data_IF_348814780689
#
_entry.id   IF_348814780689
#
_cell.length_a   1.000
_cell.length_b   1.000
_cell.length_c   1.000
_cell.angle_alpha   90.00
_cell.angle_beta   90.00
_cell.angle_gamma   90.00
#
_symmetry.space_group_name_H-M   'P 1'
#
loop_
_entity.id
_entity.type
_entity.pdbx_description
1 polymer ?
#
# COMPACT_ATOMS: atom_id res chain seq x y z
N UNK A 1 37.81 24.12 14.22
CA UNK A 1 37.09 25.33 14.34
C UNK A 1 36.70 25.45 15.60
N UNK A 2 37.76 26.28 16.63
CA UNK A 2 37.24 26.43 18.39
C UNK A 2 36.06 26.77 18.85
N UNK A 3 34.98 26.14 19.22
CA UNK A 3 33.92 26.84 20.17
C UNK A 3 34.35 27.39 21.36
N UNK A 4 34.21 28.60 22.01
CA UNK A 4 34.60 29.29 22.99
C UNK A 4 33.32 29.42 23.92
N UNK A 5 32.71 28.67 24.90
CA UNK A 5 31.90 28.53 25.52
C UNK A 5 32.19 29.24 27.10
N UNK A 6 31.89 30.77 27.48
CA UNK A 6 32.12 31.36 28.76
C UNK A 6 31.19 31.04 29.86
N UNK A 7 30.86 29.55 29.92
CA UNK A 7 30.36 29.16 31.48
C UNK A 7 30.33 27.81 31.15
N UNK A 8 31.39 27.46 32.02
CA UNK A 8 31.91 26.48 32.92
C UNK A 8 30.82 24.52 32.96
N UNK A 9 30.03 24.97 32.09
CA UNK A 9 29.16 23.70 32.16
C UNK A 9 29.37 22.70 30.54
N UNK A 10 30.85 21.64 30.96
CA UNK A 10 30.86 21.18 29.39
C UNK A 10 29.76 20.51 29.21
N UNK A 11 29.77 21.12 27.79
CA UNK A 11 27.99 20.12 26.90
C UNK A 11 28.38 18.95 27.00
N UNK A 12 27.12 18.42 27.96
CA UNK A 12 27.21 16.55 27.94
C UNK A 12 26.78 15.94 26.53
N UNK A 13 27.80 15.47 25.74
CA UNK A 13 27.35 14.51 24.32
C UNK A 13 26.87 13.42 24.71
N UNK A 14 25.67 13.18 24.12
CA UNK A 14 25.25 11.66 24.40
C UNK A 14 25.55 11.47 23.18
N UNK A 15 26.04 10.27 22.96
CA UNK A 15 26.29 9.48 21.07
C UNK A 15 25.64 8.23 21.28
N UNK A 16 24.10 8.15 20.76
CA UNK A 16 23.77 7.21 20.48
C UNK A 16 24.67 6.68 19.39
N UNK A 17 24.79 4.49 19.86
CA UNK A 17 25.12 4.24 19.00
C UNK A 17 23.90 3.18 18.12
N UNK A 18 23.26 3.46 17.96
CA UNK A 18 22.04 2.16 17.27
C UNK A 18 22.83 1.42 15.99
N UNK A 19 22.97 0.15 16.57
CA UNK A 19 23.25 -1.04 15.43
C UNK A 19 22.84 -0.78 14.52
N UNK A 20 23.45 -1.24 12.89
CA UNK A 20 23.19 -0.94 12.14
C UNK A 20 21.48 -1.45 11.78
N UNK A 21 20.37 -0.71 11.33
CA UNK A 21 19.11 -1.13 11.25
C UNK A 21 19.42 -1.98 9.83
N UNK A 22 18.95 -3.39 9.90
CA UNK A 22 18.97 -4.27 9.02
C UNK A 22 17.68 -3.48 7.64
N UNK A 23 18.22 -3.05 6.82
CA UNK A 23 17.02 -2.36 5.47
C UNK A 23 15.98 -3.19 5.82
N UNK A 24 14.99 -3.35 6.67
CA UNK A 24 13.89 -3.76 6.74
C UNK A 24 13.50 -3.78 5.39
N UNK A 25 13.66 -4.45 4.23
CA UNK A 25 13.44 -4.45 2.63
C UNK A 25 11.85 -4.79 2.91
N UNK A 26 10.90 -3.64 3.19
CA UNK A 26 9.43 -4.17 2.73
C UNK A 26 9.48 -3.33 1.64
N UNK A 27 9.60 -4.66 0.96
CA UNK A 27 9.21 -4.85 -0.60
C UNK A 27 7.69 -5.00 -0.75
N UNK A 28 6.80 -4.07 -1.01
CA UNK A 28 5.88 -3.83 -1.32
C UNK A 28 5.09 -5.03 -2.39
N UNK A 29 4.81 -5.90 -1.96
CA UNK A 29 4.30 -7.12 -2.71
C UNK A 29 3.02 -7.06 -3.07
N UNK A 30 2.65 -6.50 -4.16
CA UNK A 30 1.30 -6.39 -4.73
C UNK A 30 0.68 -7.97 -5.01
N UNK A 31 -0.64 -8.23 -4.76
CA UNK A 31 -0.73 -9.36 -4.74
C UNK A 31 -1.22 -9.46 -6.50
N UNK A 32 -0.39 -10.68 -6.57
CA UNK A 32 0.15 -11.17 -7.75
C UNK A 32 -1.61 -11.89 -8.64
N UNK A 33 -2.39 -12.30 -7.78
CA UNK A 33 -3.15 -12.56 -8.26
C UNK A 33 -4.42 -11.58 -8.86
N UNK A 34 -4.58 -10.53 -8.37
CA UNK A 34 -5.34 -9.02 -8.47
C UNK A 34 -4.73 -9.23 -9.84
N UNK A 35 -3.54 -8.72 -9.88
CA UNK A 35 -2.21 -8.12 -11.08
C UNK A 35 -2.42 -8.92 -12.31
N UNK A 36 -3.02 -10.40 -12.25
CA UNK A 36 -3.52 -11.11 -13.32
C UNK A 36 -4.59 -11.31 -13.83
N UNK A 37 -5.57 -10.73 -12.93
CA UNK A 37 -7.26 -10.26 -13.87
C UNK A 37 -6.88 -9.53 -14.62
N UNK A 38 -7.48 -10.23 -16.20
CA UNK A 38 -7.18 -9.15 -16.64
C UNK A 38 -8.31 -7.85 -17.35
N UNK A 39 -9.53 -8.25 -16.34
CA UNK A 39 -10.40 -7.14 -16.32
C UNK A 39 -9.86 -5.86 -15.71
N UNK A 40 -9.25 -6.19 -13.95
CA UNK A 40 -8.99 -5.29 -13.38
C UNK A 40 -7.49 -4.77 -14.21
N UNK A 41 -6.92 -5.27 -15.34
CA UNK A 41 -5.35 -4.98 -15.91
C UNK A 41 -5.97 -4.08 -16.73
N UNK A 42 -6.77 -4.28 -17.88
CA UNK A 42 -7.34 -3.74 -18.28
C UNK A 42 -7.87 -2.36 -17.97
N UNK A 43 -8.85 -2.14 -16.96
CA UNK A 43 -9.43 -1.04 -16.25
C UNK A 43 -8.20 -0.09 -16.00
N UNK A 44 -7.47 -0.90 -15.05
CA UNK A 44 -6.21 0.13 -14.75
C UNK A 44 -5.20 0.87 -15.55
N UNK A 45 -4.99 0.04 -16.35
CA UNK A 45 -4.77 0.50 -18.20
C UNK A 45 -4.59 1.45 -17.79
N UNK A 46 -6.48 1.56 -18.81
CA UNK A 46 -7.27 2.88 -18.96
C UNK A 46 -7.14 3.89 -17.90
N UNK A 47 -7.37 3.59 -16.50
CA UNK A 47 -7.48 4.70 -15.41
C UNK A 47 -5.93 5.22 -15.59
N UNK A 48 -5.17 4.41 -15.62
CA UNK A 48 -4.04 5.19 -15.69
C UNK A 48 -3.28 6.32 -16.66
N UNK A 49 -4.13 6.03 -18.21
CA UNK A 49 -3.45 6.64 -19.20
C UNK A 49 -4.27 8.17 -19.13
N UNK A 50 -5.43 7.93 -18.67
CA UNK A 50 -6.51 9.45 -18.54
C UNK A 50 -5.20 10.10 -17.33
N UNK A 51 -5.13 9.76 -16.46
CA UNK A 51 -4.57 9.90 -15.41
C UNK A 51 -3.75 11.21 -15.58
N UNK A 52 -2.39 10.27 -16.76
CA UNK A 52 -1.37 11.41 -17.43
C UNK A 52 -1.57 11.85 -18.37
N UNK A 53 -2.83 12.34 -19.35
CA UNK A 53 -2.97 13.01 -19.98
C UNK A 53 -3.52 14.23 -18.88
N UNK A 54 -4.01 14.27 -17.82
CA UNK A 54 -5.04 14.84 -17.42
C UNK A 54 -4.16 15.87 -16.22
N UNK A 55 -3.06 14.54 -15.56
CA UNK A 55 -2.05 15.68 -15.27
C UNK A 55 -0.78 15.70 -15.46
N UNK A 56 -0.69 15.99 -16.96
CA UNK A 56 0.73 16.39 -17.63
C UNK A 56 0.51 18.31 -17.86
N UNK A 57 0.48 18.69 -16.49
CA UNK A 57 0.37 20.27 -16.56
C UNK A 57 2.13 20.91 -16.09
N UNK A 58 2.30 21.72 -16.80
CA UNK A 58 3.56 22.44 -16.62
C UNK A 58 4.44 22.86 -15.10
N UNK A 59 3.08 23.27 -14.85
CA UNK A 59 3.68 23.49 -13.14
C UNK A 59 4.14 22.82 -12.23
N UNK A 60 3.70 21.27 -12.32
CA UNK A 60 4.06 20.10 -11.67
C UNK A 60 5.24 19.44 -12.54
N UNK A 61 6.73 18.94 -11.44
CA UNK A 61 7.21 18.17 -12.07
C UNK A 61 7.03 16.52 -12.06
N UNK A 62 8.03 15.98 -13.32
CA UNK A 62 7.03 14.54 -13.73
C UNK A 62 7.15 14.01 -12.47
N UNK A 63 8.00 14.44 -11.80
CA UNK A 63 8.50 13.31 -10.31
C UNK A 63 7.59 13.65 -9.54
N UNK A 64 6.84 14.75 -9.21
CA UNK A 64 6.12 14.27 -7.96
C UNK A 64 4.69 13.90 -8.91
N UNK A 65 4.34 14.02 -10.20
CA UNK A 65 3.37 13.56 -10.90
C UNK A 65 2.78 12.05 -10.57
N UNK A 66 4.42 11.53 -10.68
CA UNK A 66 4.28 9.87 -10.90
C UNK A 66 4.77 9.23 -8.98
N UNK A 67 5.00 10.16 -8.10
CA UNK A 67 5.00 9.94 -6.69
C UNK A 67 3.61 10.11 -6.21
N UNK A 68 2.73 11.05 -6.72
CA UNK A 68 1.52 10.85 -5.98
C UNK A 68 0.88 9.88 -7.31
N UNK A 69 0.98 9.49 -8.41
CA UNK A 69 0.23 8.66 -9.34
C UNK A 69 0.53 6.94 -7.75
N UNK A 70 1.52 7.04 -7.74
CA UNK A 70 1.69 5.56 -7.15
C UNK A 70 1.28 5.42 -6.09
N UNK A 71 1.28 6.47 -5.30
CA UNK A 71 -0.05 6.52 -3.61
C UNK A 71 -1.13 6.56 -4.18
N UNK A 72 -1.64 6.69 -5.01
CA UNK A 72 -2.89 6.55 -5.80
C UNK A 72 -3.32 4.97 -6.22
N UNK A 73 -2.38 4.58 -6.97
CA UNK A 73 -2.28 3.20 -7.65
C UNK A 73 -2.01 2.58 -6.47
N UNK A 74 -1.10 2.43 -5.06
CA UNK A 74 -1.44 1.57 -3.91
C UNK A 74 -2.99 1.77 -3.54
N UNK A 75 -3.09 2.85 -2.92
CA UNK A 75 -4.43 2.69 -2.22
C UNK A 75 -5.68 1.97 -2.78
N UNK A 76 -5.57 2.33 -4.66
CA UNK A 76 -6.61 1.36 -4.98
C UNK A 76 -6.35 -0.58 -5.02
N UNK A 77 -5.06 -0.74 -5.33
CA UNK A 77 -5.07 -2.21 -5.18
C UNK A 77 -5.45 -2.44 -3.54
N UNK A 78 -5.38 -1.64 -2.44
CA UNK A 78 -5.99 -2.22 -1.19
C UNK A 78 -7.05 -2.10 -0.66
N UNK A 79 -7.67 -1.62 -1.47
CA UNK A 79 -9.43 -1.55 -1.63
C UNK A 79 -9.58 -2.60 -2.50
N UNK A 80 -9.18 -3.06 -3.50
CA UNK A 80 -9.20 -3.63 -4.72
C UNK A 80 -9.12 -5.42 -3.49
N UNK A 81 -7.91 -5.45 -3.01
CA UNK A 81 -7.70 -6.70 -2.25
C UNK A 81 -8.76 -6.59 -1.38
N UNK A 82 -8.99 -5.64 -0.26
CA UNK A 82 -9.91 -5.71 0.96
C UNK A 82 -11.19 -6.55 0.38
N UNK A 83 -11.97 -5.37 -1.05
CA UNK A 83 -13.54 -6.03 -1.31
C UNK A 83 -12.98 -7.30 -1.56
N UNK A 84 -12.03 -8.06 -2.29
CA UNK A 84 -11.78 -9.45 -2.79
C UNK A 84 -11.76 -10.13 -1.76
N UNK A 85 -11.22 -10.13 -0.56
CA UNK A 85 -11.39 -10.65 0.61
C UNK A 85 -12.62 -10.58 1.11
N UNK A 86 -13.42 -9.97 0.92
CA UNK A 86 -14.69 -9.64 1.41
C UNK A 86 -15.54 -10.73 1.40
N UNK A 87 -15.80 -10.36 -0.51
CA UNK A 87 -16.24 -11.05 -1.22
C UNK A 87 -16.41 -12.60 -1.38
N UNK A 88 -15.17 -13.34 -1.00
CA UNK A 88 -14.47 -14.67 -0.69
C UNK A 88 -14.89 -14.91 0.72
N UNK A 89 -14.75 -14.14 2.04
CA UNK A 89 -15.87 -14.40 3.45
C UNK A 89 -17.06 -14.62 2.95
N UNK A 90 -17.91 -13.78 2.58
CA UNK A 90 -19.57 -13.82 2.25
C UNK A 90 -19.59 -14.92 1.38
N UNK A 91 -18.97 -15.51 0.13
CA UNK A 91 -19.24 -16.56 -0.20
C UNK A 91 -18.96 -18.12 0.58
N UNK A 92 -18.16 -18.07 1.62
CA UNK A 92 -17.94 -18.85 2.41
C UNK A 92 -18.55 -19.35 3.59
N UNK A 93 -19.26 -17.70 3.89
CA UNK A 93 -20.57 -17.84 4.70
C UNK A 93 -21.70 -18.44 4.11
N UNK A 94 -22.06 -18.07 3.21
CA UNK A 94 -23.53 -18.52 2.45
C UNK A 94 -23.44 -20.29 1.98
N UNK A 95 -22.19 -20.50 1.90
CA UNK A 95 -22.07 -21.64 1.79
C UNK A 95 -22.22 -22.76 3.13
N UNK A 96 -21.44 -22.43 3.83
CA UNK A 96 -21.99 -22.99 5.40
C UNK A 96 -23.28 -22.92 5.81
N UNK A 97 -23.96 -21.78 5.34
CA UNK A 97 -25.34 -21.65 6.23
C UNK A 97 -26.55 -23.03 5.30
N UNK A 98 -25.54 -22.80 4.00
CA UNK A 98 -26.32 -23.73 3.14
C UNK A 98 -26.05 -25.07 3.79
N UNK A 99 -25.11 -25.43 4.00
CA UNK A 99 -24.60 -26.75 4.23
C UNK A 99 -25.67 -27.03 5.38
N UNK A 100 -25.50 -26.39 6.72
CA UNK A 100 -26.04 -26.50 7.73
C UNK A 100 -27.46 -26.69 7.77
N UNK A 101 -28.24 -26.04 6.63
CA UNK A 101 -29.70 -25.73 6.19
C UNK A 101 -30.03 -27.33 6.29
N UNK A 102 -29.16 -27.85 5.12
CA UNK A 102 -29.08 -29.18 4.31
C UNK A 102 -29.34 -30.24 5.20
N UNK A 103 -28.26 -30.25 6.26
CA UNK A 103 -27.74 -31.42 7.44
C UNK A 103 -29.03 -31.21 8.38
N UNK A 104 -30.10 -30.22 8.50
CA UNK A 104 -31.12 -30.08 9.28
C UNK A 104 -32.29 -30.75 8.69
N UNK A 105 -31.91 -30.62 7.53
CA UNK A 105 -33.59 -31.04 6.56
C UNK A 105 -33.35 -32.69 6.83
N UNK A 106 -32.11 -33.36 6.90
CA UNK A 106 -31.85 -34.65 6.40
C UNK A 106 -31.85 -34.97 7.76
N UNK A 107 -32.41 -34.87 8.95
CA UNK A 107 -32.62 -35.71 10.00
C UNK A 107 -34.20 -35.72 10.11
#
# INVERSE_FOLDING_TARGET
MFASTWTGHEPVQITLQSPPSKPVERSWQLNETLLNDLVVKDQKAQALALYFTDNESADLSQMTVWEVHKSVLMGCFVQLATQKKKEAVSQMSDFTDRISDLESCHK
#
